data_IF_749010008562
#
_entry.id   IF_749010008562
#
_cell.length_a   1.000
_cell.length_b   1.000
_cell.length_c   1.000
_cell.angle_alpha   90.00
_cell.angle_beta   90.00
_cell.angle_gamma   90.00
#
_symmetry.space_group_name_H-M   'P 1'
#
loop_
_entity.id
_entity.type
_entity.pdbx_description
1 polymer ?
#
# COMPACT_ATOMS: atom_id res chain seq x y z
N UNK A 1 4.45 4.98 12.21
CA UNK A 1 4.94 4.90 11.09
C UNK A 1 4.34 5.57 9.88
N UNK A 2 2.85 5.58 9.15
CA UNK A 2 2.69 6.13 7.95
C UNK A 2 2.67 7.95 8.51
N UNK A 3 2.18 8.07 9.63
CA UNK A 3 2.06 9.65 10.12
C UNK A 3 3.51 9.97 10.06
N UNK A 4 4.52 9.78 11.01
CA UNK A 4 6.07 10.10 10.91
C UNK A 4 6.25 9.97 9.60
N UNK A 5 5.87 9.20 8.43
CA UNK A 5 6.25 9.78 6.96
C UNK A 5 5.35 10.91 6.31
N UNK A 6 4.54 11.60 7.18
CA UNK A 6 3.70 12.82 6.56
C UNK A 6 2.21 12.75 6.12
N UNK A 7 1.95 11.62 6.28
CA UNK A 7 0.14 11.29 6.59
C UNK A 7 -0.54 11.54 7.68
N UNK A 8 -0.22 12.92 7.85
CA UNK A 8 -0.71 13.47 8.97
C UNK A 8 -2.24 13.79 8.62
N UNK A 9 -2.98 14.90 9.90
CA UNK A 9 -4.34 15.40 9.80
C UNK A 9 -4.48 16.35 8.38
N UNK A 10 -3.52 16.95 8.26
CA UNK A 10 -3.88 17.89 7.00
C UNK A 10 -4.07 16.81 5.96
N UNK A 11 -3.43 16.19 5.85
CA UNK A 11 -3.09 14.98 4.64
C UNK A 11 -4.45 14.47 4.90
N UNK A 12 -5.18 14.25 5.67
CA UNK A 12 -6.48 13.16 5.44
C UNK A 12 -6.36 11.92 5.74
N UNK A 13 -5.21 12.00 6.91
CA UNK A 13 -5.32 10.72 7.85
C UNK A 13 -6.73 9.78 8.79
N UNK A 14 -6.81 8.81 8.84
CA UNK A 14 -7.77 7.94 9.32
C UNK A 14 -7.69 8.18 11.01
N UNK A 15 -7.91 9.29 11.82
CA UNK A 15 -8.08 9.67 13.23
C UNK A 15 -9.36 10.08 13.78
N UNK A 16 -9.97 9.49 14.53
CA UNK A 16 -11.42 9.98 15.18
C UNK A 16 -11.16 11.28 15.69
N UNK A 17 -10.21 11.49 16.38
CA UNK A 17 -9.90 13.30 16.74
C UNK A 17 -8.42 13.84 16.04
N UNK A 18 -8.61 15.14 15.31
CA UNK A 18 -7.37 15.43 15.25
C UNK A 18 -6.62 16.65 15.78
N UNK A 19 -7.14 16.48 17.05
CA UNK A 19 -6.42 17.63 18.48
C UNK A 19 -6.48 19.18 17.92
N UNK A 20 -6.86 19.09 16.63
CA UNK A 20 -6.89 20.83 15.64
C UNK A 20 -5.63 20.80 14.69
N UNK A 21 -5.49 19.87 14.72
CA UNK A 21 -4.16 19.88 13.84
C UNK A 21 -4.48 20.02 12.56
N UNK A 22 -5.72 20.38 12.10
CA UNK A 22 -6.40 19.92 10.55
C UNK A 22 -7.09 18.70 10.41
N UNK A 23 -7.41 18.95 8.75
CA UNK A 23 -8.15 17.87 8.17
C UNK A 23 -9.77 17.79 8.91
N UNK A 24 -9.82 16.71 8.73
CA UNK A 24 -11.13 16.40 8.94
C UNK A 24 -11.98 15.28 9.37
N UNK A 25 -11.56 15.12 10.73
CA UNK A 25 -11.85 14.10 12.21
C UNK A 25 -12.90 12.91 11.92
N UNK A 26 -13.29 12.24 13.06
CA UNK A 26 -14.01 11.39 13.09
C UNK A 26 -14.08 10.18 11.92
N UNK A 27 -13.41 9.99 11.75
CA UNK A 27 -13.03 8.92 10.36
C UNK A 27 -12.33 7.98 10.26
N UNK A 28 -11.79 7.62 11.82
CA UNK A 28 -10.78 6.09 11.90
C UNK A 28 -10.98 5.12 11.37
N UNK A 29 -10.31 4.18 11.01
CA UNK A 29 -10.89 2.80 9.98
C UNK A 29 -11.72 1.94 10.90
N UNK A 30 -12.61 1.41 10.14
CA UNK A 30 -13.08 0.29 10.47
C UNK A 30 -12.55 -0.99 10.39
N UNK A 31 -12.11 -1.94 10.64
CA UNK A 31 -11.34 -2.89 11.07
C UNK A 31 -12.46 -4.32 11.29
N UNK A 32 -12.75 -4.92 10.30
CA UNK A 32 -13.66 -6.15 10.24
C UNK A 32 -12.75 -7.31 10.29
N UNK A 33 -12.85 -8.35 11.28
CA UNK A 33 -11.68 -9.21 11.06
C UNK A 33 -12.73 -10.90 10.65
N UNK A 34 -12.32 -11.55 9.81
CA UNK A 34 -13.18 -12.25 9.52
C UNK A 34 -14.27 -12.39 9.09
N UNK A 35 -14.85 -11.64 8.26
CA UNK A 35 -15.96 -10.74 7.99
C UNK A 35 -16.48 -11.34 6.81
N UNK A 36 -17.72 -12.11 7.26
CA UNK A 36 -18.62 -12.77 6.65
C UNK A 36 -19.18 -12.49 5.10
N UNK A 37 -18.79 -11.55 4.36
CA UNK A 37 -19.11 -11.41 3.25
C UNK A 37 -18.65 -11.83 2.47
N UNK A 38 -17.16 -12.32 2.88
CA UNK A 38 -16.68 -12.85 1.38
C UNK A 38 -15.16 -13.96 2.23
N UNK A 39 -14.40 -14.95 1.27
CA UNK A 39 -13.66 -15.84 1.16
C UNK A 39 -12.13 -15.16 0.58
N UNK A 40 -10.73 -15.67 1.11
CA UNK A 40 -10.19 -15.60 0.26
C UNK A 40 -9.60 -14.32 -0.89
N UNK A 41 -9.89 -13.20 -0.10
CA UNK A 41 -9.86 -11.83 -0.58
C UNK A 41 -9.90 -11.24 0.82
N UNK A 42 -9.43 -9.66 -0.08
CA UNK A 42 -9.61 -8.90 1.47
C UNK A 42 -10.12 -7.23 0.68
N UNK A 43 -10.56 -6.43 1.14
CA UNK A 43 -10.18 -4.84 0.68
C UNK A 43 -10.60 -3.69 1.96
N UNK A 44 -10.54 -2.66 1.10
CA UNK A 44 -10.69 -1.34 2.21
C UNK A 44 -11.48 -0.18 0.98
N UNK A 45 -12.61 0.46 1.58
CA UNK A 45 -13.31 1.26 1.15
C UNK A 45 -12.66 2.93 1.71
N UNK A 46 -11.88 3.45 1.09
CA UNK A 46 -11.69 4.97 0.73
C UNK A 46 -13.03 6.03 0.39
N UNK A 47 -13.61 6.36 1.25
CA UNK A 47 -14.42 7.69 1.39
C UNK A 47 -13.77 8.41 0.95
N UNK A 48 -14.29 10.15 1.44
CA UNK A 48 -13.50 11.35 1.25
C UNK A 48 -12.91 11.59 3.06
N UNK A 49 -12.06 12.42 3.45
CA UNK A 49 -11.59 12.46 4.87
C UNK A 49 -12.78 13.34 5.19
N UNK A 50 -12.93 12.63 6.57
CA UNK A 50 -14.17 13.10 7.68
C UNK A 50 -14.76 11.72 7.56
N UNK A 51 -14.67 10.95 6.53
CA UNK A 51 -15.23 9.38 6.92
C UNK A 51 -14.87 8.43 7.26
N UNK A 52 -15.45 7.86 8.08
CA UNK A 52 -14.62 6.60 8.27
C UNK A 52 -13.98 5.30 7.00
N UNK A 53 -12.75 5.07 6.68
CA UNK A 53 -12.34 4.39 6.13
C UNK A 53 -13.17 3.17 6.57
N UNK A 54 -12.92 1.71 5.69
CA UNK A 54 -13.17 0.64 5.91
C UNK A 54 -13.30 -0.83 5.27
N UNK A 55 -11.59 -1.73 6.13
CA UNK A 55 -11.11 -2.60 5.98
C UNK A 55 -11.86 -3.83 5.88
N UNK A 56 -11.76 -4.55 5.53
CA UNK A 56 -12.80 -6.17 5.83
C UNK A 56 -11.51 -7.37 5.53
N UNK A 57 -11.28 -7.78 6.23
CA UNK A 57 -10.37 -8.95 6.37
C UNK A 57 -11.08 -10.43 6.20
N UNK A 58 -10.99 -11.29 5.30
CA UNK A 58 -11.37 -12.24 4.95
C UNK A 58 -10.97 -13.78 5.43
N UNK A 59 -11.15 -15.06 5.84
CA UNK A 59 -11.01 -16.15 6.23
C UNK A 59 -10.70 -16.52 5.03
N UNK A 60 -9.38 -17.12 4.70
CA UNK A 60 -8.98 -17.84 3.18
C UNK A 60 -9.09 -19.60 3.35
N UNK A 61 -9.62 -20.19 2.83
CA UNK A 61 -10.28 -21.61 2.95
C UNK A 61 -9.28 -22.74 1.69
N UNK A 62 -8.24 -22.25 1.18
CA UNK A 62 -7.57 -23.22 0.63
C UNK A 62 -6.32 -23.92 1.25
N UNK A 63 -6.37 -24.21 2.36
CA UNK A 63 -5.78 -24.69 3.50
C UNK A 63 -6.81 -25.60 4.28
N UNK A 64 -6.10 -26.73 4.76
CA UNK A 64 -6.58 -27.06 6.25
C UNK A 64 -5.67 -27.11 6.94
N UNK A 65 -5.93 -26.57 8.53
CA UNK A 65 -7.08 -25.48 8.63
C UNK A 65 -7.44 -23.97 7.60
N UNK A 66 -8.52 -23.19 7.71
CA UNK A 66 -8.44 -22.35 6.92
C UNK A 66 -7.42 -21.45 7.78
N UNK A 67 -6.87 -20.43 7.06
CA UNK A 67 -5.75 -19.43 7.32
C UNK A 67 -6.54 -18.29 7.04
N UNK A 68 -6.63 -17.67 8.28
CA UNK A 68 -7.17 -15.92 8.62
C UNK A 68 -6.39 -15.26 8.10
N UNK A 69 -6.21 -13.63 7.26
CA UNK A 69 -6.17 -13.34 6.47
C UNK A 69 -5.76 -11.60 7.95
N UNK A 70 -6.29 -12.34 8.73
CA UNK A 70 -5.76 -11.07 9.24
C UNK A 70 -3.96 -11.29 10.33
N UNK A 71 -3.55 -12.03 10.08
CA UNK A 71 -2.43 -12.84 10.75
C UNK A 71 -1.39 -12.48 9.37
N UNK A 72 -2.02 -11.98 8.34
CA UNK A 72 -0.94 -11.98 6.99
C UNK A 72 -0.84 -10.27 7.24
N UNK A 73 0.48 -9.81 7.42
CA UNK A 73 0.87 -8.30 7.28
C UNK A 73 0.52 -7.79 6.30
N UNK A 74 1.33 -8.48 5.23
CA UNK A 74 0.73 -8.39 3.46
C UNK A 74 -0.36 -7.79 3.51
N UNK A 75 -1.41 -8.62 4.05
CA UNK A 75 -2.70 -7.99 3.44
C UNK A 75 -3.36 -7.08 4.03
N UNK A 76 -2.84 -6.62 5.43
CA UNK A 76 -3.43 -5.95 6.06
C UNK A 76 -3.13 -4.51 5.92
N UNK A 77 -1.65 -4.49 5.36
CA UNK A 77 -0.92 -3.26 4.59
C UNK A 77 -0.93 -3.19 3.13
N UNK A 78 -1.60 -4.21 2.53
CA UNK A 78 -1.94 -3.69 1.02
C UNK A 78 -3.32 -3.20 1.20
N UNK A 79 -4.45 -3.62 2.04
CA UNK A 79 -5.64 -3.10 2.38
C UNK A 79 -5.73 -1.67 2.29
N UNK A 80 -4.70 -1.11 3.75
CA UNK A 80 -4.29 0.31 4.06
C UNK A 80 -4.03 1.21 3.15
N UNK A 81 -3.18 0.39 2.36
CA UNK A 81 -2.60 1.51 1.46
C UNK A 81 -3.17 2.45 0.50
N UNK A 82 -4.23 1.62 -0.26
CA UNK A 82 -5.80 2.59 -0.66
C UNK A 82 -6.35 3.58 0.12
N UNK A 83 -6.43 3.31 1.00
CA UNK A 83 -6.59 4.42 2.42
C UNK A 83 -5.50 5.87 2.23
N UNK A 84 -4.43 5.73 2.24
CA UNK A 84 -2.77 6.43 2.16
C UNK A 84 -3.17 7.19 0.60
N UNK A 85 -3.11 6.23 -0.90
CA UNK A 85 -3.00 6.61 -1.35
C UNK A 85 -4.00 7.36 -2.28
N UNK A 86 -5.59 7.07 -1.96
CA UNK A 86 -6.34 8.11 -2.39
C UNK A 86 -6.76 9.14 -1.76
N UNK A 87 -6.05 8.91 -0.45
CA UNK A 87 -6.11 10.35 0.25
C UNK A 87 -5.69 11.91 -0.58
N UNK A 88 -4.06 11.02 -0.42
CA UNK A 88 -2.55 12.21 -1.26
C UNK A 88 -2.91 11.98 -2.21
N UNK A 89 -3.48 11.65 -3.69
CA UNK A 89 -3.86 11.42 -4.62
C UNK A 89 -4.84 12.73 -4.89
N UNK A 90 -4.64 14.14 -5.17
CA UNK A 90 -5.30 15.16 -5.53
C UNK A 90 -6.02 15.75 -4.41
N UNK A 91 -5.42 14.81 -3.12
CA UNK A 91 -5.89 15.63 -1.65
C UNK A 91 -7.38 15.38 -0.86
N UNK A 92 -7.16 15.35 0.44
CA UNK A 92 -8.28 14.50 1.10
C UNK A 92 -9.69 14.68 0.82
N UNK A 93 -9.87 15.81 -0.18
CA UNK A 93 -11.06 16.12 -0.39
C UNK A 93 -11.72 15.07 -2.06
N UNK A 94 -10.95 14.70 -2.31
CA UNK A 94 -10.99 13.82 -3.57
C UNK A 94 -10.61 12.47 -3.65
N UNK A 95 -11.58 11.32 -4.01
CA UNK A 95 -10.67 9.82 -3.54
C UNK A 95 -10.75 9.63 -4.90
N UNK A 96 -11.22 10.61 -6.11
CA UNK A 96 -11.29 9.75 -7.63
C UNK A 96 -10.18 10.00 -8.25
N UNK A 97 -9.21 10.40 -7.92
CA UNK A 97 -7.95 10.66 -8.56
C UNK A 97 -7.47 9.35 -8.82
N UNK A 98 -7.49 7.89 -8.27
CA UNK A 98 -7.10 6.90 -9.12
C UNK A 98 -7.54 6.12 -9.77
N UNK A 99 -8.57 6.82 -10.21
CA UNK A 99 -9.78 5.56 -11.26
C UNK A 99 -9.78 5.33 -12.47
N UNK A 100 -9.28 6.16 -13.30
CA UNK A 100 -8.91 5.91 -14.59
C UNK A 100 -7.76 5.46 -14.91
N UNK A 101 -7.79 4.38 -16.28
CA UNK A 101 -6.79 3.01 -16.51
C UNK A 101 -5.48 3.04 -15.91
N UNK A 102 -4.52 4.30 -16.25
CA UNK A 102 -3.36 4.15 -15.96
C UNK A 102 -3.04 4.60 -14.07
N UNK A 103 -3.97 5.30 -13.77
CA UNK A 103 -3.68 5.80 -12.12
C UNK A 103 -4.60 4.75 -11.60
N UNK A 104 -5.38 4.20 -11.93
CA UNK A 104 -5.74 2.91 -11.03
C UNK A 104 -4.67 1.91 -10.98
N UNK A 105 -4.17 1.64 -12.03
CA UNK A 105 -3.29 0.51 -12.23
C UNK A 105 -1.82 0.76 -11.21
N UNK A 106 -1.62 2.43 -10.97
CA UNK A 106 -0.40 2.41 -9.96
C UNK A 106 -1.22 2.18 -8.86
N UNK A 107 -2.33 2.88 -8.33
CA UNK A 107 -3.34 2.60 -7.21
C UNK A 107 -3.48 1.12 -6.57
N UNK A 108 -3.28 0.10 -7.52
CA UNK A 108 -3.76 -1.22 -7.37
C UNK A 108 -2.40 -2.10 -7.04
N UNK A 109 -1.33 -1.15 -7.37
CA UNK A 109 0.48 -2.19 -6.94
C UNK A 109 1.31 -0.96 -6.19
N UNK A 110 1.03 0.30 -5.50
CA UNK A 110 1.55 0.96 -4.05
C UNK A 110 0.92 0.19 -3.47
N UNK A 111 0.30 -0.87 -2.88
CA UNK A 111 -0.33 -1.57 -2.06
C UNK A 111 0.65 -2.84 -2.06
N UNK A 112 0.74 -3.62 -3.02
CA UNK A 112 2.17 -4.38 -3.02
C UNK A 112 3.40 -4.07 -2.48
N UNK A 113 4.24 -2.71 -3.06
CA UNK A 113 4.73 -2.39 -2.87
C UNK A 113 5.20 -1.72 -1.34
N UNK A 114 4.17 -0.88 -0.74
CA UNK A 114 4.25 -0.86 0.71
C UNK A 114 4.43 -2.18 1.54
N UNK A 115 3.41 -2.30 1.07
CA UNK A 115 3.56 -4.46 1.75
C UNK A 115 5.16 -4.50 1.58
N UNK A 116 5.88 -5.18 1.02
CA UNK A 116 6.96 -5.18 0.45
C UNK A 116 7.66 -4.41 1.34
N UNK A 117 8.04 -3.36 1.10
CA UNK A 117 8.96 -2.46 1.79
C UNK A 117 9.30 -2.32 3.17
N UNK A 118 7.90 -2.29 3.88
CA UNK A 118 7.20 -2.29 5.44
C UNK A 118 8.04 -4.00 5.62
N UNK A 119 8.37 -5.26 5.00
CA UNK A 119 8.33 -6.46 5.35
C UNK A 119 9.76 -6.70 4.67
N UNK A 120 10.64 -5.91 4.27
CA UNK A 120 11.88 -6.10 3.67
C UNK A 120 12.58 -6.50 5.17
N UNK A 121 13.29 -7.43 5.26
CA UNK A 121 14.81 -7.62 6.13
C UNK A 121 15.66 -7.00 5.83
N UNK A 122 16.60 -6.91 6.69
CA UNK A 122 18.06 -6.64 6.62
C UNK A 122 18.89 -8.23 5.85
N UNK A 123 18.30 -9.16 6.33
CA UNK A 123 18.75 -10.47 5.19
C UNK A 123 18.51 -10.47 4.16
N UNK A 124 17.30 -9.68 3.65
CA UNK A 124 16.51 -9.66 2.50
C UNK A 124 17.54 -9.57 1.18
N UNK A 125 17.37 -9.91 0.21
CA UNK A 125 18.40 -9.49 -1.23
C UNK A 125 17.53 -9.33 -2.14
N UNK A 126 17.72 -8.29 -3.47
CA UNK A 126 17.08 -8.28 -4.61
C UNK A 126 17.12 -9.34 -5.33
N UNK A 127 18.16 -10.15 -5.28
CA UNK A 127 18.28 -11.33 -5.89
C UNK A 127 17.46 -12.82 -5.52
N UNK A 128 17.55 -13.16 -4.11
CA UNK A 128 17.26 -14.23 -3.68
C UNK A 128 15.47 -13.78 -3.25
N UNK A 129 15.31 -12.75 -2.71
CA UNK A 129 14.46 -12.33 -2.21
C UNK A 129 12.85 -11.66 -2.83
N UNK A 130 13.45 -11.26 -3.88
CA UNK A 130 12.52 -10.24 -4.64
C UNK A 130 13.11 -10.21 -5.94
N UNK A 131 13.34 -10.88 -6.87
CA UNK A 131 13.96 -10.97 -8.37
C UNK A 131 13.32 -10.03 -8.66
N UNK A 132 14.32 -8.96 -9.38
CA UNK A 132 13.82 -8.23 -10.44
C UNK A 132 14.55 -7.80 -11.57
N UNK A 133 14.75 -9.33 -12.27
CA UNK A 133 15.68 -8.48 -13.39
C UNK A 133 15.03 -9.07 -14.49
N UNK A 134 15.58 -8.73 -15.43
CA UNK A 134 14.93 -8.42 -16.81
C UNK A 134 14.99 -9.61 -17.93
N UNK A 135 15.14 -10.90 -16.95
CA UNK A 135 14.38 -12.26 -17.60
C UNK A 135 13.67 -12.70 -16.75
N UNK A 136 13.57 -12.29 -15.67
CA UNK A 136 12.54 -12.69 -15.06
C UNK A 136 11.07 -11.44 -15.08
N UNK A 137 11.29 -10.37 -15.00
CA UNK A 137 10.09 -9.28 -14.89
C UNK A 137 10.60 -8.10 -16.33
N UNK A 138 10.53 -8.13 -17.80
CA UNK A 138 11.29 -7.67 -19.06
C UNK A 138 10.51 -6.24 -19.05
N UNK A 139 9.65 -5.82 -17.93
CA UNK A 139 8.07 -4.78 -18.12
C UNK A 139 9.23 -3.55 -18.29
N UNK A 140 9.50 -2.65 -19.29
CA UNK A 140 9.72 -1.25 -19.45
C UNK A 140 8.09 0.02 -19.58
N UNK A 141 8.38 0.79 -19.46
CA UNK A 141 7.62 1.85 -19.54
C UNK A 141 6.66 1.42 -21.40
N UNK A 142 7.66 1.41 -22.34
CA UNK A 142 6.62 1.22 -23.47
C UNK A 142 6.16 -0.01 -23.50
N UNK A 143 6.27 -1.23 -22.52
CA UNK A 143 5.41 -2.00 -22.63
C UNK A 143 3.85 -1.55 -22.44
N UNK A 144 3.85 -0.83 -21.40
CA UNK A 144 2.28 0.32 -21.23
C UNK A 144 1.86 0.21 -22.81
N UNK A 145 2.51 0.26 -23.54
CA UNK A 145 1.55 0.76 -25.30
C UNK A 145 0.48 0.00 -25.46
N UNK A 146 1.14 -1.52 -25.20
CA UNK A 146 0.50 -2.47 -25.39
C UNK A 146 -0.58 -3.18 -24.16
N UNK A 147 -0.89 -2.96 -23.07
CA UNK A 147 -1.47 -3.28 -21.97
C UNK A 147 -3.20 -2.66 -21.94
N UNK A 148 -3.95 -3.39 -21.81
CA UNK A 148 -5.71 -3.05 -21.65
C UNK A 148 -6.09 -3.70 -20.23
N UNK A 149 -5.28 -3.51 -18.84
CA UNK A 149 -6.22 -3.89 -17.90
C UNK A 149 -5.19 -3.30 -16.88
N UNK A 150 -6.04 -2.82 -15.98
CA UNK A 150 -5.15 -2.10 -14.60
C UNK A 150 -4.18 -2.57 -14.09
N UNK A 151 -4.43 -4.02 -13.83
CA UNK A 151 -3.22 -4.93 -13.07
C UNK A 151 -1.85 -4.76 -13.47
N UNK A 152 -1.99 -4.80 -15.23
CA UNK A 152 -0.88 -5.20 -15.90
C UNK A 152 0.01 -3.72 -16.14
N UNK A 153 -0.76 -2.71 -16.15
CA UNK A 153 -0.03 -1.17 -16.04
C UNK A 153 0.52 -1.25 -14.43
N UNK A 154 -0.29 -1.72 -13.74
CA UNK A 154 0.59 -1.64 -12.63
C UNK A 154 1.66 -2.42 -12.21
N UNK A 155 1.77 -3.76 -12.84
CA UNK A 155 3.29 -4.58 -12.56
C UNK A 155 4.47 -3.56 -12.86
N UNK A 156 4.67 -2.98 -14.35
CA UNK A 156 5.45 -1.91 -14.46
C UNK A 156 6.29 -1.05 -13.30
N UNK A 157 5.10 -0.47 -12.91
CA UNK A 157 5.04 0.51 -12.05
C UNK A 157 5.74 -0.03 -10.69
N UNK A 158 5.05 -1.62 -10.03
CA UNK A 158 5.49 -1.91 -9.14
C UNK A 158 7.20 -2.52 -9.44
N UNK A 159 7.49 -2.87 -10.34
CA UNK A 159 9.08 -2.86 -10.97
C UNK A 159 9.75 -2.07 -10.61
N UNK A 160 9.58 -0.41 -11.18
CA UNK A 160 10.32 0.80 -10.61
C UNK A 160 10.27 0.71 -9.35
N UNK A 161 9.78 0.96 -8.33
CA UNK A 161 9.52 1.05 -7.48
C UNK A 161 10.85 0.27 -6.48
N UNK A 162 10.49 -0.97 -6.90
CA UNK A 162 11.50 -1.92 -6.52
C UNK A 162 12.87 -2.36 -6.70
N UNK A 163 13.37 -1.81 -7.83
CA UNK A 163 14.27 -1.09 -8.40
C UNK A 163 14.81 -0.19 -7.46
N UNK A 164 13.82 0.86 -7.32
CA UNK A 164 13.99 2.18 -6.66
C UNK A 164 14.80 1.85 -5.19
N UNK A 165 13.88 1.01 -5.07
CA UNK A 165 13.76 0.45 -2.94
C UNK A 165 15.19 -0.07 -2.78
N UNK A 166 16.19 -1.12 -3.79
CA UNK A 166 16.98 -1.82 -3.33
C UNK A 166 18.08 -0.77 -4.04
N UNK A 167 18.00 0.31 -4.71
CA UNK A 167 19.26 1.28 -5.20
C UNK A 167 19.44 1.98 -4.09
N UNK A 168 18.35 2.47 -3.68
CA UNK A 168 18.41 3.43 -2.00
C UNK A 168 18.86 2.54 -0.57
N UNK A 169 18.61 1.49 -0.47
CA UNK A 169 19.45 0.38 0.40
C UNK A 169 20.77 0.29 0.35
N UNK A 170 21.06 -0.09 -1.22
CA UNK A 170 22.25 -0.90 -1.18
C UNK A 170 23.32 0.89 -0.88
N UNK A 171 22.91 2.29 -1.48
CA UNK A 171 23.43 3.18 -1.27
C UNK A 171 23.32 4.27 0.17
N UNK A 172 22.42 3.37 1.01
CA UNK A 172 21.93 4.25 2.55
C UNK A 172 22.27 3.12 2.85
N UNK A 173 22.10 2.12 3.05
CA UNK A 173 21.90 0.98 3.84
C UNK A 173 20.10 0.71 4.14
N UNK A 174 19.51 -0.45 4.88
CA UNK A 174 18.88 -0.47 5.66
C UNK A 174 18.79 -0.42 6.99
N UNK A 175 17.63 -0.20 7.56
CA UNK A 175 17.00 -0.14 9.04
C UNK A 175 16.44 -1.37 9.26
N UNK A 176 16.73 -1.91 10.29
CA UNK A 176 15.26 -3.27 10.83
C UNK A 176 14.37 -2.02 12.18
N UNK A 177 15.17 -0.81 12.32
CA UNK A 177 14.23 0.02 13.43
C UNK A 177 12.68 -0.13 12.80
N UNK A 178 11.73 0.13 13.36
CA UNK A 178 10.37 0.44 13.09
C UNK A 178 9.66 1.56 12.73
N UNK A 179 10.73 2.60 13.09
CA UNK A 179 10.85 4.11 12.41
C UNK A 179 12.02 4.69 11.87
N UNK A 180 11.62 5.50 11.27
CA UNK A 180 12.67 6.11 10.41
C UNK A 180 13.61 7.22 11.16
N UNK A 181 14.09 7.07 11.11
CA UNK A 181 15.36 8.33 11.97
C UNK A 181 15.58 9.77 10.71
N UNK A 182 15.13 10.76 10.99
CA UNK A 182 15.40 11.87 10.06
C UNK A 182 16.53 12.71 10.49
N UNK A 183 17.52 12.83 9.16
CA UNK A 183 18.35 13.45 9.51
C UNK A 183 18.14 15.25 10.06
N UNK A 184 19.11 15.79 10.27
CA UNK A 184 19.29 17.13 11.06
C UNK A 184 19.53 18.01 9.01
N UNK A 185 18.88 18.07 8.34
CA UNK A 185 19.19 18.77 7.44
C UNK A 185 18.91 20.55 7.41
#
# INVERSE_FOLDING_TARGET
MLYVLGFNEEAGNFQTSNFGNGGSGSDSVILNTQDGSGLNNANFATPLDGQQGRMRMYVFNQSTPNRDSSFEAGIVIHEYSPGLTNCMTGGPANSRCLSVLKSGGMGAVWPDFYATAIRVSASDTCDADYPVDMQTNPYTYSALNSLTRVLQFGTVWCTMLYEMLWNLIDKHGDTAALEPTFGED
#
